data_IF_949777630814
#
_entry.id   IF_949777630814
#
_cell.length_a   1.000
_cell.length_b   1.000
_cell.length_c   1.000
_cell.angle_alpha   90.00
_cell.angle_beta   90.00
_cell.angle_gamma   90.00
#
_symmetry.space_group_name_H-M   'P 1'
#
loop_
_entity.id
_entity.type
_entity.pdbx_description
1 polymer ?
#
# COMPACT_ATOMS: atom_id res chain seq x y z
N UNK A 1 5.63 39.71 -47.11
CA UNK A 1 4.16 39.58 -47.27
C UNK A 1 4.58 37.55 -47.43
N UNK A 2 3.87 36.96 -46.29
CA UNK A 2 3.36 35.89 -45.94
C UNK A 2 4.31 34.41 -47.21
N UNK A 3 4.67 33.83 -46.32
CA UNK A 3 3.81 32.03 -46.02
C UNK A 3 5.00 31.66 -45.69
N UNK A 4 5.38 31.12 -44.20
CA UNK A 4 6.13 30.22 -43.81
C UNK A 4 5.02 29.29 -42.67
N UNK A 5 4.27 28.79 -43.76
CA UNK A 5 3.06 27.29 -44.04
C UNK A 5 4.18 25.88 -43.70
N UNK A 6 4.95 26.08 -42.28
CA UNK A 6 5.47 24.41 -41.98
C UNK A 6 5.32 24.02 -40.99
N UNK A 7 3.91 23.76 -40.76
CA UNK A 7 3.60 22.45 -40.79
C UNK A 7 3.95 21.61 -39.91
N UNK A 8 3.50 22.05 -38.11
CA UNK A 8 3.30 20.44 -37.57
C UNK A 8 3.43 19.35 -38.22
N UNK A 9 4.65 18.64 -38.53
CA UNK A 9 4.77 17.60 -39.22
C UNK A 9 4.27 16.18 -38.30
N UNK A 10 3.75 14.97 -38.98
CA UNK A 10 2.63 14.11 -38.73
C UNK A 10 3.16 13.34 -37.57
N UNK A 11 4.19 13.74 -36.79
CA UNK A 11 4.09 13.18 -35.43
C UNK A 11 4.21 13.99 -34.36
N UNK A 12 3.09 14.05 -33.75
CA UNK A 12 3.12 14.67 -32.68
C UNK A 12 3.60 13.85 -31.46
N UNK A 13 4.48 13.81 -31.20
CA UNK A 13 5.10 13.24 -30.27
C UNK A 13 3.33 12.80 -28.99
N UNK A 14 2.95 11.85 -29.36
CA UNK A 14 1.84 11.30 -28.65
C UNK A 14 1.85 11.22 -27.20
N UNK A 15 1.59 12.01 -26.41
CA UNK A 15 1.61 12.04 -25.28
C UNK A 15 1.51 10.74 -24.24
N UNK A 16 0.74 9.36 -24.99
CA UNK A 16 0.62 8.18 -24.86
C UNK A 16 1.50 8.01 -23.91
N UNK A 17 2.72 7.78 -24.73
CA UNK A 17 3.98 7.20 -24.40
C UNK A 17 4.53 7.48 -22.81
N UNK A 18 3.84 8.52 -22.39
CA UNK A 18 4.75 9.26 -21.20
C UNK A 18 2.89 8.17 -19.72
N UNK A 19 2.63 7.69 -20.44
CA UNK A 19 1.69 6.92 -19.10
C UNK A 19 0.88 5.59 -19.76
N UNK A 20 1.83 5.23 -21.05
CA UNK A 20 1.22 4.17 -21.86
C UNK A 20 0.60 2.69 -21.42
N UNK A 21 1.13 2.78 -20.20
CA UNK A 21 0.93 1.14 -19.45
C UNK A 21 0.08 1.62 -18.28
N UNK A 22 -0.94 0.87 -18.45
CA UNK A 22 -2.64 1.44 -17.50
C UNK A 22 -2.29 0.56 -16.28
N UNK A 23 -1.88 1.00 -15.42
CA UNK A 23 -2.03 0.33 -14.05
C UNK A 23 -3.52 0.06 -13.24
N UNK A 24 -4.16 -0.91 -13.99
CA UNK A 24 -5.51 -0.87 -13.65
C UNK A 24 -5.73 -1.20 -12.31
N UNK A 25 -5.47 -0.43 -11.23
CA UNK A 25 -5.76 -1.03 -9.48
C UNK A 25 -6.67 -0.30 -8.90
N UNK A 26 -8.17 -0.68 -8.59
CA UNK A 26 -9.09 -0.11 -8.01
C UNK A 26 -8.46 1.06 -6.73
N UNK A 27 -8.81 2.55 -6.67
CA UNK A 27 -8.51 2.91 -5.43
C UNK A 27 -9.50 2.09 -4.29
N UNK A 28 -10.07 1.07 -4.39
CA UNK A 28 -11.03 0.55 -2.99
C UNK A 28 -10.83 -0.91 -3.17
N UNK A 29 -10.94 -1.41 -2.40
CA UNK A 29 -10.96 -2.96 -1.70
C UNK A 29 -12.75 -3.59 -2.10
N UNK A 30 -12.60 -4.76 -3.05
CA UNK A 30 -13.92 -5.17 -3.25
C UNK A 30 -14.37 -5.95 -1.90
N UNK A 31 -15.67 -6.01 -1.48
CA UNK A 31 -15.88 -7.18 -0.35
C UNK A 31 -15.50 -8.05 0.03
N UNK A 32 -15.57 -8.71 -0.66
CA UNK A 32 -14.79 -10.49 -1.06
C UNK A 32 -13.09 -10.04 -0.80
N UNK A 33 -12.99 -9.37 -0.94
CA UNK A 33 -11.41 -8.61 -1.01
C UNK A 33 -10.94 -8.64 0.73
N UNK A 34 -11.75 -7.69 1.37
CA UNK A 34 -11.74 -7.21 2.42
C UNK A 34 -12.63 -8.46 3.16
N UNK A 35 -13.36 -9.27 2.92
CA UNK A 35 -13.64 -10.68 3.72
C UNK A 35 -12.22 -11.77 3.92
N UNK A 36 -11.11 -11.60 2.80
CA UNK A 36 -10.26 -12.33 2.99
C UNK A 36 -9.15 -11.71 3.55
N UNK A 37 -8.87 -10.47 3.87
CA UNK A 37 -8.05 -9.77 4.94
C UNK A 37 -8.59 -9.73 6.12
N UNK A 38 -9.74 -9.80 6.32
CA UNK A 38 -10.05 -10.45 7.79
C UNK A 38 -10.13 -11.53 7.95
N UNK A 39 -10.12 -12.67 7.38
CA UNK A 39 -9.70 -13.79 7.58
C UNK A 39 -8.33 -13.93 8.15
N UNK A 40 -7.44 -13.68 7.09
CA UNK A 40 -6.29 -13.83 7.43
C UNK A 40 -5.43 -12.96 8.44
N UNK A 41 -6.23 -11.78 9.36
CA UNK A 41 -6.18 -11.30 10.26
C UNK A 41 -6.21 -12.28 11.35
N UNK A 42 -7.57 -12.70 11.23
CA UNK A 42 -8.27 -13.75 12.33
C UNK A 42 -7.22 -14.84 12.60
N UNK A 43 -6.36 -15.27 11.46
CA UNK A 43 -5.38 -16.37 11.12
C UNK A 43 -4.05 -15.97 12.15
N UNK A 44 -3.98 -14.86 11.73
CA UNK A 44 -2.55 -14.03 12.32
C UNK A 44 -2.71 -14.02 14.26
N UNK A 45 -3.86 -13.67 14.49
CA UNK A 45 -4.25 -13.38 15.95
C UNK A 45 -4.80 -14.76 16.20
N UNK A 46 -4.54 -16.13 15.93
CA UNK A 46 -4.84 -17.36 16.23
C UNK A 46 -3.28 -17.94 16.55
N UNK A 47 -3.18 -17.68 15.61
CA UNK A 47 -1.12 -18.05 15.62
C UNK A 47 -0.19 -17.53 16.70
N UNK A 48 -0.88 -15.90 17.19
CA UNK A 48 -0.19 -15.24 17.77
C UNK A 48 -0.57 -15.98 19.26
N UNK A 49 -1.88 -16.38 19.57
CA UNK A 49 -2.45 -16.99 20.72
C UNK A 49 -2.08 -17.75 21.02
N UNK A 50 -1.66 -18.61 20.40
CA UNK A 50 -1.06 -20.13 20.43
C UNK A 50 0.69 -19.82 20.85
N UNK A 51 1.46 -19.03 20.12
CA UNK A 51 2.43 -18.76 20.74
C UNK A 51 3.09 -18.71 21.83
N UNK A 52 2.15 -17.65 22.45
CA UNK A 52 2.18 -16.82 23.45
C UNK A 52 1.85 -17.63 25.08
N UNK A 53 1.39 -19.00 24.39
CA UNK A 53 0.47 -19.96 25.28
C UNK A 53 1.69 -20.62 25.73
N UNK A 54 2.60 -20.46 24.68
CA UNK A 54 3.81 -22.16 24.96
C UNK A 54 5.02 -20.81 25.64
N UNK A 55 5.01 -19.79 25.02
CA UNK A 55 6.55 -19.07 25.13
C UNK A 55 6.32 -17.72 25.09
N UNK A 56 5.92 -16.68 26.50
CA UNK A 56 5.56 -15.64 26.77
C UNK A 56 6.38 -14.89 26.49
N UNK A 57 8.03 -15.19 26.63
CA UNK A 57 8.85 -14.50 26.96
C UNK A 57 9.25 -13.68 25.68
N UNK A 58 9.18 -14.54 24.17
CA UNK A 58 9.90 -14.28 23.22
C UNK A 58 9.85 -12.70 22.80
N UNK A 59 10.89 -12.41 22.33
CA UNK A 59 11.33 -11.37 22.70
C UNK A 59 10.78 -10.49 21.13
N UNK A 60 10.61 -11.06 20.05
CA UNK A 60 9.43 -10.69 18.70
C UNK A 60 8.15 -10.27 19.72
N UNK A 61 7.34 -11.06 20.54
CA UNK A 61 6.16 -11.13 20.51
C UNK A 61 6.17 -9.45 21.28
N UNK A 62 7.07 -9.14 22.37
CA UNK A 62 7.42 -7.87 23.26
C UNK A 62 7.47 -6.59 21.98
N UNK A 63 8.28 -7.05 20.97
CA UNK A 63 8.34 -6.22 19.90
C UNK A 63 6.93 -5.76 18.93
N UNK A 64 6.05 -6.93 19.29
CA UNK A 64 5.06 -6.72 18.09
C UNK A 64 3.98 -5.74 18.57
N UNK A 65 4.09 -4.50 17.43
CA UNK A 65 3.14 -4.12 17.59
C UNK A 65 1.30 -4.32 17.34
N UNK A 66 0.57 -3.73 17.59
CA UNK A 66 -1.12 -4.06 18.34
C UNK A 66 -1.23 -4.56 16.82
N UNK A 67 -1.99 -5.39 16.79
CA UNK A 67 -3.21 -5.79 15.76
C UNK A 67 -4.38 -4.56 15.02
N UNK A 68 -4.70 -4.23 14.01
CA UNK A 68 -5.40 -3.28 13.41
C UNK A 68 -7.18 -3.63 14.11
N UNK A 69 -7.84 -2.94 14.85
CA UNK A 69 -9.40 -3.09 15.22
C UNK A 69 -10.38 -2.63 14.24
N UNK A 70 -9.87 -1.39 14.19
CA UNK A 70 -11.18 -0.20 13.24
C UNK A 70 -11.37 -0.88 11.78
N UNK A 71 -12.48 -0.32 11.39
CA UNK A 71 -12.76 -0.73 9.39
C UNK A 71 -11.65 -0.08 8.93
N UNK A 72 -11.30 1.35 9.00
CA UNK A 72 -9.79 2.15 9.09
C UNK A 72 -8.71 1.78 8.88
N UNK A 73 -7.90 1.44 9.65
CA UNK A 73 -7.17 0.24 9.49
C UNK A 73 -7.14 -0.93 9.08
N UNK A 74 -8.25 -1.47 9.27
CA UNK A 74 -8.11 -2.80 8.34
C UNK A 74 -7.78 -2.60 6.86
N UNK A 75 -8.22 -1.58 6.62
CA UNK A 75 -8.19 -1.62 4.64
C UNK A 75 -7.40 -0.23 4.74
N UNK A 76 -6.83 0.25 5.91
CA UNK A 76 -6.00 1.61 5.01
C UNK A 76 -4.70 1.40 5.55
N UNK A 77 -4.01 1.84 5.05
CA UNK A 77 -2.10 2.09 5.62
C UNK A 77 -1.83 3.61 5.49
N UNK A 78 -0.96 4.02 6.81
CA UNK A 78 -0.23 5.51 6.91
C UNK A 78 0.91 5.54 6.20
N UNK A 79 1.00 6.38 5.29
CA UNK A 79 1.65 6.34 4.22
C UNK A 79 2.25 7.87 4.38
N UNK A 80 3.59 8.62 3.95
CA UNK A 80 4.16 9.62 3.83
C UNK A 80 3.42 10.86 3.01
N UNK A 81 2.51 11.91 3.70
CA UNK A 81 1.95 12.90 2.65
C UNK A 81 2.54 13.39 1.35
N UNK A 82 1.88 13.68 0.68
CA UNK A 82 2.83 13.89 -0.71
C UNK A 82 1.27 14.52 -1.39
N UNK A 83 1.77 15.80 -2.34
CA UNK A 83 0.99 16.82 -2.66
C UNK A 83 -0.26 15.88 -3.68
N UNK A 84 -0.02 14.69 -4.04
CA UNK A 84 -0.74 13.96 -4.98
C UNK A 84 -1.79 13.06 -3.84
N UNK A 85 -0.90 12.79 -2.58
CA UNK A 85 -1.77 12.76 -1.18
C UNK A 85 -1.94 13.13 0.25
N UNK A 86 -2.81 13.92 0.02
CA UNK A 86 -3.16 14.50 0.97
C UNK A 86 -3.39 14.03 2.48
N UNK A 87 -4.05 13.18 1.86
CA UNK A 87 -4.95 12.61 3.45
C UNK A 87 -3.70 11.32 4.28
N UNK A 88 -2.72 11.73 3.67
CA UNK A 88 -1.13 10.44 4.46
C UNK A 88 -2.02 9.05 4.21
N UNK A 89 -3.45 8.77 3.57
CA UNK A 89 -4.17 7.02 3.53
C UNK A 89 -3.38 6.44 2.24
N UNK A 90 -3.24 5.15 2.20
CA UNK A 90 -3.07 4.46 1.04
C UNK A 90 -3.98 3.33 1.20
N UNK A 91 -4.64 2.72 0.24
CA UNK A 91 -5.69 1.43 0.23
C UNK A 91 -4.45 0.09 0.87
N UNK A 92 -5.32 -0.34 1.65
CA UNK A 92 -3.91 -1.97 1.73
C UNK A 92 -3.39 -2.58 0.74
N UNK A 93 -4.40 -2.53 -0.35
CA UNK A 93 -4.14 -3.60 -1.84
C UNK A 93 -2.97 -2.64 -2.21
N UNK A 94 -2.90 -1.96 -2.41
CA UNK A 94 -1.98 -1.16 -3.15
C UNK A 94 -0.31 -1.39 -2.71
N UNK A 95 -0.31 -2.10 -1.53
CA UNK A 95 0.98 -2.40 -0.93
C UNK A 95 1.65 -3.41 -1.79
N UNK A 96 2.90 -3.65 -1.87
CA UNK A 96 3.82 -5.19 -2.00
C UNK A 96 3.47 -5.90 -1.39
N UNK A 97 2.96 -6.83 -1.89
CA UNK A 97 2.86 -8.34 -0.79
C UNK A 97 1.71 -7.94 0.41
N UNK A 98 1.11 -7.11 0.09
CA UNK A 98 -0.08 -6.99 1.77
C UNK A 98 -0.73 -8.32 1.90
N UNK A 99 -0.63 -9.24 1.08
CA UNK A 99 -1.14 -10.99 1.65
C UNK A 99 0.05 -11.34 2.20
N UNK A 100 0.81 -11.59 2.40
CA UNK A 100 2.36 -12.17 3.02
C UNK A 100 2.74 -11.12 4.39
N UNK A 101 2.90 -10.21 4.21
CA UNK A 101 4.01 -9.37 4.87
C UNK A 101 3.18 -8.74 5.66
N UNK A 102 3.51 -8.94 7.36
CA UNK A 102 2.81 -8.42 8.21
C UNK A 102 2.64 -6.51 8.47
N UNK A 103 1.63 -5.96 7.97
CA UNK A 103 1.45 -4.53 8.32
C UNK A 103 2.98 -3.92 8.86
N UNK A 104 3.00 -4.23 9.52
CA UNK A 104 4.49 -3.32 10.83
C UNK A 104 5.45 -3.60 10.27
N UNK A 105 5.89 -4.64 8.75
CA UNK A 105 7.16 -4.93 8.09
C UNK A 105 7.40 -3.12 7.41
N UNK A 106 6.30 -2.41 6.96
CA UNK A 106 6.72 -1.35 6.07
C UNK A 106 6.95 -0.06 7.23
N UNK A 107 6.94 -0.13 8.49
CA UNK A 107 7.77 1.24 9.14
C UNK A 107 8.91 0.84 8.91
N UNK A 108 9.28 -0.32 9.12
CA UNK A 108 11.08 -0.42 8.45
C UNK A 108 11.66 0.54 6.70
N UNK A 109 10.76 0.08 5.68
CA UNK A 109 10.64 0.26 4.68
C UNK A 109 10.70 1.98 4.34
N UNK A 110 10.18 2.50 5.20
CA UNK A 110 9.76 3.99 5.33
C UNK A 110 11.04 4.29 6.30
N UNK A 111 11.80 3.84 7.03
CA UNK A 111 13.20 3.71 7.74
C UNK A 111 13.93 4.13 7.01
N UNK A 112 14.08 3.63 5.44
CA UNK A 112 15.43 3.69 4.65
C UNK A 112 15.02 5.54 4.10
N UNK A 113 13.99 5.74 4.25
CA UNK A 113 13.95 7.52 3.62
C UNK A 113 14.20 8.23 4.77
N UNK A 114 14.56 8.17 6.16
CA UNK A 114 14.64 8.54 7.00
C UNK A 114 16.09 9.31 6.64
N UNK A 115 16.73 10.00 5.64
CA UNK A 115 17.66 10.66 6.08
C UNK A 115 17.64 12.66 5.49
N UNK A 116 17.57 12.85 6.86
CA UNK A 116 17.50 14.58 7.05
C UNK A 116 15.85 14.88 7.62
#
# INVERSE_FOLDING_TARGET
>A
MSFLLAGFGAFRSSFPASGGLVHKIPWKLNHSRKANVRDRLAMIEKTVAAVRSVHPELHALKNMAPLPKTPREKYFVEVRMTPSNPSGLKGLHKIPHFTKLPRNHESRILSWSKTK
#
